data_IF_003045945093
#
_entry.id   IF_003045945093
#
_cell.length_a   1.000
_cell.length_b   1.000
_cell.length_c   1.000
_cell.angle_alpha   90.00
_cell.angle_beta   90.00
_cell.angle_gamma   90.00
#
_symmetry.space_group_name_H-M   'P 1'
#
loop_
_entity.id
_entity.type
_entity.pdbx_description
1 polymer ?
#
# COMPACT_ATOMS: atom_id res chain seq x y z
N UNK A 1 -21.46 -9.38 8.96
CA UNK A 1 -22.03 -8.67 7.43
C UNK A 1 -21.35 -10.26 7.23
N UNK A 2 -20.23 -10.20 6.71
CA UNK A 2 -19.65 -11.34 6.01
C UNK A 2 -20.31 -13.07 6.25
N UNK A 3 -20.01 -13.01 7.46
CA UNK A 3 -20.90 -14.07 7.35
C UNK A 3 -22.16 -14.15 8.25
N UNK A 4 -22.64 -13.49 7.88
CA UNK A 4 -24.16 -13.73 7.74
C UNK A 4 -24.49 -13.56 6.13
N UNK A 5 -23.47 -13.22 5.68
CA UNK A 5 -24.02 -13.24 4.12
C UNK A 5 -23.62 -14.07 3.38
N UNK A 6 -23.11 -15.65 4.22
CA UNK A 6 -22.48 -16.79 3.69
C UNK A 6 -21.17 -16.48 3.25
N UNK A 7 -20.28 -15.65 3.18
CA UNK A 7 -19.15 -15.47 2.44
C UNK A 7 -18.07 -16.15 2.89
N UNK A 8 -17.42 -16.90 1.66
CA UNK A 8 -16.62 -18.25 2.03
C UNK A 8 -15.46 -17.22 2.28
N UNK A 9 -14.50 -17.73 2.99
CA UNK A 9 -12.96 -17.20 3.82
C UNK A 9 -12.40 -17.70 3.02
N UNK A 10 -11.36 -17.54 2.03
CA UNK A 10 -10.15 -17.43 1.16
C UNK A 10 -8.79 -17.49 1.99
N UNK A 11 -8.24 -18.50 2.23
CA UNK A 11 -6.86 -18.22 3.67
C UNK A 11 -5.61 -17.54 2.67
N UNK A 12 -4.75 -16.79 3.20
CA UNK A 12 -3.58 -16.70 2.42
C UNK A 12 -2.42 -17.99 2.54
N UNK A 13 -1.78 -17.50 1.40
CA UNK A 13 -1.07 -18.46 1.09
C UNK A 13 0.13 -18.42 2.38
N UNK A 14 0.35 -17.38 2.65
CA UNK A 14 1.47 -16.80 3.84
C UNK A 14 1.03 -15.92 4.72
N UNK A 15 1.45 -15.82 5.87
CA UNK A 15 0.83 -14.75 6.56
C UNK A 15 1.42 -13.79 7.26
N UNK A 16 0.64 -12.88 7.56
CA UNK A 16 1.09 -11.44 7.41
C UNK A 16 2.73 -11.26 8.15
N UNK A 17 2.93 -11.85 9.06
CA UNK A 17 4.30 -11.81 9.72
C UNK A 17 5.28 -12.92 8.67
N UNK A 18 4.55 -14.19 8.46
CA UNK A 18 5.56 -14.86 7.59
C UNK A 18 6.30 -13.78 6.31
N UNK A 19 5.46 -12.76 5.64
CA UNK A 19 5.33 -12.16 4.64
C UNK A 19 6.58 -11.02 5.05
N UNK A 20 6.36 -10.35 6.13
CA UNK A 20 7.70 -9.42 6.33
C UNK A 20 8.76 -9.89 6.59
N UNK A 21 8.81 -11.37 6.97
CA UNK A 21 9.91 -11.95 7.92
C UNK A 21 10.94 -12.49 6.32
N UNK A 22 9.67 -12.98 5.44
CA UNK A 22 11.11 -13.57 4.32
C UNK A 22 10.38 -12.94 3.18
N UNK A 23 9.98 -12.15 3.10
CA UNK A 23 9.93 -11.24 1.52
C UNK A 23 10.40 -9.66 1.80
N UNK A 24 9.71 -8.90 2.76
CA UNK A 24 9.93 -7.89 3.51
C UNK A 24 9.04 -6.75 3.56
N UNK A 25 9.00 -5.59 3.99
CA UNK A 25 7.97 -4.40 4.12
C UNK A 25 7.36 -3.84 3.34
N UNK A 26 6.29 -3.56 3.25
CA UNK A 26 5.90 -2.77 1.70
C UNK A 26 6.08 -1.44 2.46
N UNK A 27 6.93 -0.66 1.42
CA UNK A 27 7.52 0.62 2.01
C UNK A 27 6.81 1.38 0.52
N UNK A 28 6.63 2.82 1.06
CA UNK A 28 6.44 3.63 -0.29
C UNK A 28 5.43 3.18 -1.04
N UNK A 29 6.06 2.83 -1.96
CA UNK A 29 4.19 2.46 -2.67
C UNK A 29 4.99 0.71 -3.59
N UNK A 30 3.34 0.09 -4.19
CA UNK A 30 3.98 -1.16 -4.88
C UNK A 30 5.55 -0.98 -5.88
N UNK A 31 5.37 -0.01 -6.72
CA UNK A 31 6.77 0.18 -7.76
C UNK A 31 7.60 0.21 -7.37
N UNK A 32 8.31 1.80 -6.12
CA UNK A 32 8.40 1.84 -5.68
C UNK A 32 9.55 0.67 -4.59
N UNK A 33 8.77 -0.26 -4.34
CA UNK A 33 9.32 -0.84 -3.34
C UNK A 33 10.12 -2.15 -3.76
N UNK A 34 9.06 -2.26 -5.38
CA UNK A 34 9.86 -3.33 -6.22
C UNK A 34 11.06 -2.90 -6.52
N UNK A 35 11.44 -1.66 -6.75
CA UNK A 35 12.50 -0.78 -7.25
C UNK A 35 13.72 -0.97 -5.88
N UNK A 36 13.22 -0.87 -4.53
CA UNK A 36 14.10 -0.67 -3.46
C UNK A 36 14.50 -2.47 -3.13
N UNK A 37 14.16 -3.35 -3.66
CA UNK A 37 14.15 -4.69 -3.24
C UNK A 37 15.17 -4.94 -4.32
N UNK A 38 15.67 -4.78 -5.55
CA UNK A 38 16.54 -4.58 -6.43
C UNK A 38 18.00 -3.89 -5.80
N UNK A 39 17.70 -2.13 -5.47
CA UNK A 39 19.00 -1.46 -4.62
C UNK A 39 19.23 -2.13 -3.44
N UNK A 40 18.32 -3.15 -2.78
CA UNK A 40 18.82 -3.56 -1.50
C UNK A 40 19.19 -5.14 -1.45
N UNK A 41 19.54 -5.41 -2.72
CA UNK A 41 20.32 -6.99 -3.41
C UNK A 41 21.67 -6.45 -3.50
N UNK A 42 22.48 -7.18 -3.01
CA UNK A 42 24.08 -6.73 -3.71
C UNK A 42 23.84 -8.07 -4.85
N UNK A 43 25.43 -7.39 -5.83
CA UNK A 43 25.49 -8.15 -7.00
C UNK A 43 24.37 -8.39 -7.70
N UNK A 44 23.22 -7.64 -8.09
CA UNK A 44 21.60 -8.24 -8.73
C UNK A 44 22.18 -8.31 -10.04
N UNK A 45 22.08 -9.39 -10.94
CA UNK A 45 22.18 -9.57 -12.05
C UNK A 45 21.15 -8.38 -13.20
N UNK A 46 20.59 -7.78 -12.36
CA UNK A 46 19.99 -6.75 -13.34
C UNK A 46 20.62 -5.58 -12.96
N UNK A 47 21.94 -5.36 -13.71
CA UNK A 47 22.44 -4.09 -13.24
C UNK A 47 21.92 -3.30 -14.06
N UNK A 48 21.77 -3.23 -15.12
CA UNK A 48 20.96 -2.17 -16.11
C UNK A 48 19.64 -1.54 -15.72
N UNK A 49 19.04 -2.56 -15.18
CA UNK A 49 17.31 -1.83 -14.64
C UNK A 49 17.76 -1.22 -13.02
N UNK A 50 19.35 -1.63 -12.40
CA UNK A 50 19.39 -1.14 -11.44
C UNK A 50 19.80 0.60 -11.82
N UNK A 51 21.17 0.56 -12.66
CA UNK A 51 21.53 1.85 -13.16
C UNK A 51 20.36 2.75 -13.87
N UNK A 52 19.45 2.28 -14.69
CA UNK A 52 18.10 3.19 -14.88
C UNK A 52 17.10 3.92 -13.25
N UNK A 53 17.11 2.56 -12.23
CA UNK A 53 16.73 2.91 -10.84
C UNK A 53 17.39 4.37 -10.49
N UNK A 54 18.72 4.71 -10.09
CA UNK A 54 19.66 5.03 -9.75
C UNK A 54 20.00 6.20 -10.42
N UNK A 55 19.92 6.80 -11.78
CA UNK A 55 20.21 7.46 -12.29
C UNK A 55 19.28 8.17 -13.28
N UNK A 56 18.00 7.20 -14.05
CA UNK A 56 17.09 7.76 -14.72
C UNK A 56 17.41 7.10 -15.93
N UNK A 57 18.69 6.96 -16.39
CA UNK A 57 18.82 6.46 -17.75
C UNK A 57 18.96 5.08 -18.25
N UNK A 58 18.12 4.86 -19.02
CA UNK A 58 17.71 3.16 -19.98
C UNK A 58 18.91 2.71 -20.78
N UNK A 59 19.07 1.39 -20.52
CA UNK A 59 19.94 0.89 -21.69
C UNK A 59 19.31 0.51 -22.62
N UNK A 60 19.28 -0.28 -23.88
CA UNK A 60 19.24 -0.27 -24.95
C UNK A 60 17.61 -0.81 -25.23
N UNK A 61 17.07 -1.65 -24.20
CA UNK A 61 15.80 -1.21 -24.46
C UNK A 61 14.71 -0.48 -24.02
N UNK A 62 15.34 1.00 -23.28
CA UNK A 62 14.95 2.31 -22.96
C UNK A 62 15.23 3.08 -24.12
N UNK A 63 15.63 2.53 -25.23
CA UNK A 63 16.70 3.41 -26.12
C UNK A 63 17.33 4.36 -25.88
N UNK A 64 18.23 4.06 -24.94
CA UNK A 64 18.71 4.82 -23.98
C UNK A 64 18.37 6.01 -24.16
N UNK A 65 17.08 6.55 -23.30
CA UNK A 65 16.67 7.59 -23.55
C UNK A 65 16.72 7.86 -21.92
N UNK A 66 16.50 9.15 -21.41
CA UNK A 66 16.52 9.22 -19.41
C UNK A 66 14.77 9.21 -19.19
N UNK A 67 14.80 8.92 -18.08
CA UNK A 67 13.02 8.73 -17.43
C UNK A 67 13.28 9.23 -16.42
N UNK A 68 12.76 10.02 -15.49
CA UNK A 68 12.04 10.41 -14.42
C UNK A 68 11.23 9.23 -13.95
N UNK A 69 10.49 8.50 -14.34
CA UNK A 69 9.86 7.54 -14.10
C UNK A 69 10.02 6.46 -13.83
N UNK A 70 10.95 5.95 -14.33
CA UNK A 70 12.25 4.87 -14.07
C UNK A 70 12.52 5.17 -12.73
N UNK A 71 13.74 5.91 -12.59
CA UNK A 71 14.39 7.01 -11.59
C UNK A 71 13.68 6.64 -10.73
N UNK A 72 14.13 6.04 -9.57
CA UNK A 72 13.45 6.43 -7.98
C UNK A 72 14.26 8.27 -7.57
N UNK A 73 13.19 8.54 -6.79
CA UNK A 73 13.26 9.74 -6.19
C UNK A 73 14.75 9.79 -5.67
N UNK A 74 15.69 10.89 -5.84
CA UNK A 74 16.43 10.65 -4.89
C UNK A 74 16.45 10.94 -3.00
N UNK A 75 15.93 11.31 -2.95
CA UNK A 75 15.51 11.12 -1.40
C UNK A 75 15.13 9.75 -0.82
N UNK A 76 14.86 9.21 -1.36
CA UNK A 76 14.51 7.03 -1.58
C UNK A 76 16.21 6.89 -1.87
N UNK A 77 16.34 6.99 -2.73
CA UNK A 77 17.99 6.93 -3.26
C UNK A 77 18.98 6.65 -2.27
N UNK A 78 18.84 8.18 -1.71
CA UNK A 78 19.85 8.71 -0.01
C UNK A 78 19.61 7.38 1.01
N UNK A 79 18.44 6.67 0.65
CA UNK A 79 18.47 5.67 2.26
C UNK A 79 18.52 4.25 1.14
N UNK A 80 18.11 4.00 0.40
CA UNK A 80 18.54 2.54 -0.06
C UNK A 80 19.17 1.91 -0.97
N UNK A 81 19.61 3.20 -2.08
CA UNK A 81 20.94 3.16 -2.77
C UNK A 81 22.01 2.50 -2.71
N UNK A 82 22.75 2.53 -1.41
CA UNK A 82 24.23 2.33 -1.07
C UNK A 82 25.02 1.17 -1.73
N UNK A 83 24.22 0.04 -2.00
CA UNK A 83 25.23 -0.85 -2.43
C UNK A 83 25.37 -0.41 -3.90
N UNK A 84 25.32 0.38 -4.48
CA UNK A 84 25.18 1.06 -6.04
C UNK A 84 25.44 1.91 -6.25
N UNK A 85 26.33 3.00 -4.65
CA UNK A 85 26.72 4.30 -4.36
C UNK A 85 27.51 4.85 -5.68
N UNK A 86 28.45 3.73 -6.13
CA UNK A 86 29.09 4.31 -7.23
C UNK A 86 28.68 4.95 -8.45
N UNK A 87 27.42 4.59 -8.90
CA UNK A 87 26.73 4.72 -9.91
C UNK A 87 25.77 6.53 -9.50
N UNK A 88 26.17 6.85 -8.11
CA UNK A 88 25.80 7.95 -8.19
C UNK A 88 26.66 8.90 -6.98
N UNK A 89 28.13 8.96 -7.51
CA UNK A 89 28.63 9.79 -6.69
C UNK A 89 28.00 11.17 -6.40
N UNK A 90 27.37 11.73 -7.11
CA UNK A 90 26.91 13.30 -6.30
C UNK A 90 26.17 12.84 -5.15
N UNK A 91 25.46 11.71 -5.11
CA UNK A 91 24.83 11.61 -3.81
C UNK A 91 25.69 10.68 -2.52
N UNK A 92 26.56 9.96 -2.87
CA UNK A 92 27.48 9.43 -2.14
C UNK A 92 27.41 9.65 -0.36
N UNK A 93 27.25 11.24 -0.21
CA UNK A 93 28.00 11.48 1.16
C UNK A 93 26.80 11.32 1.96
N UNK A 94 25.26 11.69 1.08
CA UNK A 94 24.29 11.36 2.09
C UNK A 94 23.78 10.12 2.16
N UNK A 95 23.99 9.24 1.38
CA UNK A 95 23.47 7.83 1.82
C UNK A 95 23.85 6.98 2.70
N UNK A 96 22.62 6.75 3.12
CA UNK A 96 22.67 5.71 4.34
C UNK A 96 22.92 4.53 4.26
N UNK A 97 23.90 3.57 5.44
CA UNK A 97 23.57 2.10 4.99
C UNK A 97 22.73 1.56 5.05
N UNK A 98 22.93 -0.06 4.31
CA UNK A 98 21.73 -0.18 3.86
C UNK A 98 21.16 -1.55 5.16
N UNK A 99 19.26 -0.78 5.04
CA UNK A 99 19.02 -1.01 6.55
C UNK A 99 18.80 -2.69 6.81
N UNK A 100 18.99 -2.69 7.92
CA UNK A 100 18.72 -4.58 8.54
C UNK A 100 17.21 -4.42 8.68
N UNK A 101 16.80 -4.67 7.21
CA UNK A 101 15.19 -5.75 7.11
C UNK A 101 15.09 -4.93 5.37
N UNK A 102 14.37 -6.14 5.03
CA UNK A 102 14.12 -6.55 3.74
C UNK A 102 12.45 -5.37 3.41
N UNK A 103 12.70 -5.32 1.96
CA UNK A 103 11.85 -4.30 1.35
C UNK A 103 11.01 -5.11 0.10
N UNK A 104 9.88 -5.20 0.08
CA UNK A 104 8.73 -6.17 -0.84
C UNK A 104 7.61 -5.11 -1.60
N UNK A 105 7.09 -5.37 -2.44
CA UNK A 105 5.56 -5.26 -3.05
C UNK A 105 4.62 -6.51 -3.47
N UNK A 106 5.66 -7.86 -3.10
CA UNK A 106 4.96 -9.22 -2.93
C UNK A 106 3.70 -9.73 -1.78
N UNK A 107 3.78 -8.69 -0.75
CA UNK A 107 2.76 -9.58 0.46
C UNK A 107 1.23 -9.32 -0.61
N UNK A 108 1.05 -8.60 -0.83
CA UNK A 108 -0.69 -8.77 -1.75
C UNK A 108 -0.65 -10.14 -2.57
N UNK A 109 0.14 -10.51 -3.19
CA UNK A 109 0.44 -11.27 -3.67
C UNK A 109 0.43 -12.86 -3.03
N UNK A 110 1.15 -12.84 -2.52
CA UNK A 110 0.69 -14.40 -1.78
C UNK A 110 -0.14 -14.18 -0.33
N UNK A 111 -0.89 -12.86 -0.22
CA UNK A 111 -1.91 -12.55 0.92
C UNK A 111 -3.18 -13.20 0.30
N UNK A 112 -3.67 -12.71 -0.94
CA UNK A 112 -4.50 -12.48 -1.71
C UNK A 112 -4.94 -12.66 -3.29
N UNK A 113 -4.10 -12.11 -4.20
CA UNK A 113 -3.77 -12.03 -5.50
C UNK A 113 -3.88 -14.04 -5.76
N UNK A 114 -2.96 -14.51 -5.83
CA UNK A 114 -2.65 -15.90 -6.11
C UNK A 114 -3.80 -17.12 -5.18
N UNK A 115 -3.87 -16.52 -3.99
CA UNK A 115 -5.11 -17.49 -3.25
C UNK A 115 -6.69 -17.60 -4.02
N UNK A 116 -6.63 -16.13 -4.27
CA UNK A 116 -7.88 -15.63 -5.19
C UNK A 116 -8.24 -16.20 -6.62
N UNK A 117 -6.66 -16.06 -7.11
CA UNK A 117 -6.94 -16.06 -8.81
C UNK A 117 -6.62 -18.21 -8.95
N UNK A 118 -6.32 -18.98 -7.78
CA UNK A 118 -6.19 -20.06 -7.30
C UNK A 118 -7.90 -20.34 -7.56
N UNK A 119 -7.84 -20.12 -6.37
CA UNK A 119 -9.69 -20.22 -6.30
C UNK A 119 -10.68 -20.11 -7.11
N UNK A 120 -10.77 -19.02 -8.04
CA UNK A 120 -11.31 -18.45 -9.24
C UNK A 120 -10.87 -19.79 -10.46
N UNK A 121 -9.92 -20.27 -10.62
CA UNK A 121 -9.38 -21.09 -11.54
C UNK A 121 -10.20 -23.00 -11.15
N UNK A 122 -10.22 -23.12 -9.92
CA UNK A 122 -10.85 -24.33 -9.26
C UNK A 122 -12.21 -24.45 -9.69
N UNK A 123 -13.19 -23.32 -9.42
CA UNK A 123 -14.46 -23.34 -9.27
C UNK A 123 -15.12 -22.38 -10.77
N UNK A 124 -14.21 -22.07 -11.44
CA UNK A 124 -14.31 -21.68 -13.15
C UNK A 124 -15.35 -20.27 -12.77
N UNK A 125 -15.12 -19.75 -11.80
CA UNK A 125 -15.42 -18.41 -11.14
C UNK A 125 -14.74 -16.94 -11.95
N UNK A 126 -15.49 -15.72 -12.18
CA UNK A 126 -14.86 -14.74 -12.01
C UNK A 126 -15.47 -13.60 -11.41
N UNK A 127 -14.91 -12.94 -11.30
CA UNK A 127 -14.69 -11.89 -9.88
C UNK A 127 -15.12 -10.57 -10.32
N UNK A 128 -16.25 -9.76 -9.24
CA UNK A 128 -16.68 -8.57 -9.24
C UNK A 128 -15.86 -7.74 -8.69
N UNK A 129 -15.54 -6.59 -9.07
CA UNK A 129 -14.43 -5.99 -8.25
C UNK A 129 -15.04 -4.49 -8.75
N UNK A 130 -14.89 -3.84 -6.97
CA UNK A 130 -15.32 -2.56 -6.67
C UNK A 130 -14.18 -1.50 -7.37
N UNK A 131 -14.02 -1.64 -8.60
CA UNK A 131 -12.99 -0.27 -8.83
C UNK A 131 -13.81 0.46 -9.85
N UNK A 132 -13.41 1.72 -9.16
CA UNK A 132 -14.61 2.81 -10.54
C UNK A 132 -12.94 3.72 -10.90
N UNK A 133 -13.76 4.17 -12.24
CA UNK A 133 -12.85 5.21 -12.58
C UNK A 133 -12.56 6.54 -12.05
N UNK A 134 -13.40 7.02 -11.09
CA UNK A 134 -12.97 8.08 -10.38
C UNK A 134 -12.31 7.77 -9.00
N UNK A 135 -11.55 6.67 -9.15
CA UNK A 135 -10.55 6.68 -8.33
C UNK A 135 -9.10 7.10 -8.71
N UNK A 136 -9.22 7.51 -10.35
CA UNK A 136 -7.79 8.18 -11.02
C UNK A 136 -6.67 6.80 -11.49
N UNK A 137 -5.29 7.13 -12.31
CA UNK A 137 -4.61 6.94 -12.45
C UNK A 137 -4.60 5.59 -12.91
N UNK A 138 -4.47 4.46 -12.91
CA UNK A 138 -4.30 3.26 -13.29
C UNK A 138 -5.52 2.68 -13.61
N UNK A 139 -6.84 2.84 -12.26
CA UNK A 139 -8.01 2.31 -12.53
C UNK A 139 -8.98 3.00 -13.36
N UNK A 140 -8.82 4.17 -13.50
CA UNK A 140 -9.09 5.22 -14.60
C UNK A 140 -8.86 4.39 -16.00
N UNK A 141 -7.74 4.36 -16.33
CA UNK A 141 -7.02 3.91 -17.70
C UNK A 141 -7.36 2.68 -17.70
N UNK A 142 -7.22 2.23 -16.75
CA UNK A 142 -7.65 0.34 -17.33
C UNK A 142 -9.29 0.04 -17.33
N UNK A 143 -10.31 0.93 -17.26
CA UNK A 143 -11.52 1.23 -16.97
C UNK A 143 -11.62 1.89 -18.13
N UNK A 144 -11.68 2.61 -18.72
CA UNK A 144 -11.65 3.85 -20.08
C UNK A 144 -11.34 2.89 -21.08
N UNK A 145 -10.37 1.52 -21.02
CA UNK A 145 -10.10 1.64 -22.42
C UNK A 145 -10.18 0.09 -21.90
N UNK A 146 -10.90 -0.38 -21.17
CA UNK A 146 -11.22 -2.12 -21.00
C UNK A 146 -13.13 -1.97 -21.28
N UNK A 147 -13.60 -0.95 -20.53
CA UNK A 147 -14.67 -1.03 -19.94
C UNK A 147 -14.75 -1.68 -18.70
N UNK A 148 -16.25 -1.66 -17.84
CA UNK A 148 -16.75 -2.40 -16.96
C UNK A 148 -16.61 -3.77 -17.02
N UNK A 149 -16.79 -4.97 -18.23
CA UNK A 149 -17.11 -6.35 -18.18
C UNK A 149 -15.72 -6.65 -19.21
N UNK A 150 -14.79 -7.08 -18.73
CA UNK A 150 -13.21 -7.85 -19.69
C UNK A 150 -13.27 -8.96 -19.65
N UNK A 151 -12.76 -9.36 -21.08
CA UNK A 151 -12.82 -10.14 -21.46
C UNK A 151 -11.34 -10.89 -21.88
N UNK A 152 -10.40 -10.89 -21.40
CA UNK A 152 -9.21 -10.53 -22.23
C UNK A 152 -8.59 -12.26 -22.44
N UNK A 153 -7.92 -12.64 -22.54
CA UNK A 153 -7.00 -13.88 -22.95
C UNK A 153 -6.37 -14.57 -21.47
N UNK A 154 -5.99 -13.98 -20.75
CA UNK A 154 -5.36 -14.39 -19.68
C UNK A 154 -6.58 -13.54 -18.30
N UNK A 155 -7.74 -13.02 -18.39
CA UNK A 155 -8.09 -11.99 -17.20
C UNK A 155 -9.60 -11.97 -17.87
N UNK A 156 -10.59 -12.10 -16.85
CA UNK A 156 -12.14 -12.51 -16.86
C UNK A 156 -12.63 -11.48 -15.86
N UNK A 157 -12.91 -9.80 -16.05
CA UNK A 157 -13.55 -9.22 -14.98
C UNK A 157 -14.75 -8.70 -14.71
N UNK A 158 -15.40 -7.89 -13.88
CA UNK A 158 -16.47 -6.99 -14.35
C UNK A 158 -16.60 -6.34 -13.18
N UNK A 159 -16.27 -4.90 -13.27
CA UNK A 159 -16.69 -3.73 -12.45
C UNK A 159 -18.00 -2.84 -12.49
N UNK A 160 -18.64 -3.26 -11.65
CA UNK A 160 -20.26 -2.60 -12.05
C UNK A 160 -20.05 -1.08 -11.36
N UNK A 161 -19.14 -0.95 -10.49
CA UNK A 161 -19.13 0.24 -9.74
C UNK A 161 -18.28 1.15 -10.66
N UNK A 162 -17.92 0.94 -11.97
CA UNK A 162 -16.94 1.62 -12.93
C UNK A 162 -17.22 2.82 -13.10
N UNK A 163 -18.68 3.24 -13.62
CA UNK A 163 -19.39 4.11 -13.63
C UNK A 163 -19.55 5.76 -12.15
N UNK A 164 -19.34 5.06 -11.41
CA UNK A 164 -19.73 5.22 -9.74
C UNK A 164 -18.41 6.68 -9.48
N UNK A 165 -19.13 7.18 -8.96
CA UNK A 165 -18.19 8.06 -8.11
C UNK A 165 -18.46 7.31 -6.66
N UNK A 166 -17.74 8.07 -5.34
CA UNK A 166 -17.68 8.09 -4.26
C UNK A 166 -18.75 8.73 -3.47
N UNK A 167 -19.28 9.30 -3.83
CA UNK A 167 -20.73 10.26 -3.49
C UNK A 167 -21.90 9.06 -3.71
N UNK A 168 -22.00 8.55 -5.04
CA UNK A 168 -22.75 7.33 -5.59
C UNK A 168 -22.82 6.53 -4.34
N UNK A 169 -21.75 6.18 -4.11
CA UNK A 169 -21.63 4.76 -3.69
C UNK A 169 -21.93 5.16 -1.97
N UNK A 170 -21.81 6.00 -1.06
CA UNK A 170 -22.24 6.60 0.04
C UNK A 170 -23.94 6.94 -0.02
N UNK A 171 -24.17 7.28 -0.78
CA UNK A 171 -25.67 7.39 -1.36
C UNK A 171 -26.49 6.36 -1.53
N UNK A 172 -25.86 5.31 -1.96
CA UNK A 172 -26.43 4.12 -2.24
C UNK A 172 -26.29 3.26 -1.00
N UNK A 173 -25.29 2.97 -0.33
CA UNK A 173 -25.16 2.66 1.10
C UNK A 173 -26.28 2.97 1.94
N UNK A 174 -26.58 4.33 2.03
CA UNK A 174 -27.71 5.17 2.94
C UNK A 174 -28.78 4.38 2.44
N UNK A 175 -29.15 4.31 1.28
CA UNK A 175 -30.78 4.08 0.55
C UNK A 175 -30.82 2.85 1.06
N UNK A 176 -29.75 1.82 0.48
CA UNK A 176 -30.02 0.67 0.68
C UNK A 176 -30.05 0.01 2.39
N UNK A 177 -29.54 1.41 3.49
CA UNK A 177 -29.19 0.51 4.92
C UNK A 177 -28.17 -0.27 5.12
N UNK A 178 -27.17 -0.16 3.95
CA UNK A 178 -26.09 -1.00 4.25
C UNK A 178 -25.18 -1.19 5.69
N UNK A 179 -24.81 -2.36 6.46
CA UNK A 179 -23.80 -2.08 7.75
C UNK A 179 -22.31 -1.66 7.14
N UNK A 180 -22.05 -0.31 7.66
CA UNK A 180 -20.26 -0.29 7.74
C UNK A 180 -19.84 -0.25 8.68
N UNK A 181 -18.81 -0.74 8.08
CA UNK A 181 -17.56 -1.11 9.17
C UNK A 181 -17.46 -0.10 9.92
N UNK A 182 -17.07 -0.18 11.57
CA UNK A 182 -16.43 0.68 12.61
C UNK A 182 -15.49 1.18 11.81
N UNK A 183 -14.23 1.25 11.10
CA UNK A 183 -12.97 1.20 10.60
C UNK A 183 -13.18 2.91 9.47
N UNK A 184 -14.40 2.98 9.04
CA UNK A 184 -15.26 3.63 8.61
C UNK A 184 -15.84 4.85 9.26
N UNK A 185 -16.18 4.54 10.54
CA UNK A 185 -17.20 4.91 11.44
C UNK A 185 -18.60 5.19 10.84
N UNK A 186 -19.09 6.47 10.82
CA UNK A 186 -20.68 6.38 10.04
C UNK A 186 -20.56 7.45 8.75
N UNK A 187 -21.49 7.46 7.84
CA UNK A 187 -22.01 8.33 6.92
C UNK A 187 -22.31 9.46 7.26
N UNK A 188 -21.52 10.48 7.38
CA UNK A 188 -22.45 11.70 7.65
C UNK A 188 -22.33 12.88 6.40
N UNK A 189 -23.03 13.73 6.50
CA UNK A 189 -23.02 14.80 5.46
C UNK A 189 -22.45 16.33 6.04
N UNK A 190 -21.60 16.88 4.94
CA UNK A 190 -21.43 18.51 5.58
C UNK A 190 -21.82 19.01 4.98
N UNK A 191 -22.46 20.50 5.45
CA UNK A 191 -22.96 21.64 5.36
C UNK A 191 -23.50 22.23 3.51
N UNK A 192 -22.39 21.85 2.27
CA UNK A 192 -22.62 21.82 0.76
C UNK A 192 -23.13 20.56 0.62
N UNK A 193 -23.74 19.47 1.34
CA UNK A 193 -24.54 18.13 0.90
C UNK A 193 -23.32 17.31 0.58
N UNK A 194 -22.28 17.39 0.91
CA UNK A 194 -21.21 16.27 0.40
C UNK A 194 -20.96 15.16 1.69
N UNK A 195 -21.36 14.16 0.83
CA UNK A 195 -21.02 12.61 1.79
C UNK A 195 -19.76 12.67 2.53
N UNK A 196 -19.11 11.88 3.32
CA UNK A 196 -18.03 11.39 3.94
C UNK A 196 -18.09 10.68 5.37
N UNK A 197 -16.80 9.62 5.41
CA UNK A 197 -17.11 8.52 6.26
C UNK A 197 -16.64 9.38 7.42
N UNK A 198 -16.73 9.37 9.17
CA UNK A 198 -16.44 9.54 9.58
C UNK A 198 -14.77 9.48 10.27
N UNK A 199 -14.62 8.26 9.87
CA UNK A 199 -13.23 7.67 10.19
C UNK A 199 -12.53 7.86 9.03
N UNK A 200 -11.45 6.61 8.31
CA UNK A 200 -11.05 6.21 7.06
C UNK A 200 -11.93 6.28 6.20
N UNK A 201 -11.53 7.03 5.16
CA UNK A 201 -12.29 7.02 3.54
C UNK A 201 -11.87 6.04 2.96
N UNK A 202 -10.53 5.57 2.97
CA UNK A 202 -10.04 3.56 2.69
C UNK A 202 -9.59 3.31 3.62
N UNK A 203 -9.91 1.90 3.31
CA UNK A 203 -8.83 0.66 4.55
C UNK A 203 -8.30 -0.26 3.70
N UNK A 204 -6.47 -0.49 4.44
CA UNK A 204 -6.36 -1.31 3.90
C UNK A 204 -5.55 -2.62 4.77
N UNK A 205 -4.71 -3.79 4.49
CA UNK A 205 -4.43 -4.40 5.24
C UNK A 205 -4.03 -3.73 6.53
N UNK A 206 -3.77 -3.93 7.69
CA UNK A 206 -3.01 -3.43 8.94
C UNK A 206 -1.92 -2.77 8.65
N UNK A 207 -0.77 -4.41 8.45
CA UNK A 207 0.62 -4.06 8.57
C UNK A 207 0.94 -3.26 6.97
N UNK A 208 -0.14 -2.90 6.19
CA UNK A 208 1.02 -2.00 4.79
C UNK A 208 0.89 -0.48 5.44
N UNK A 209 2.36 -0.18 4.96
CA UNK A 209 2.86 1.11 5.34
C UNK A 209 3.38 1.61 3.53
N UNK A 210 2.34 1.11 2.70
CA UNK A 210 2.42 1.64 1.35
C UNK A 210 1.56 3.20 1.66
N UNK A 211 2.00 4.41 0.87
CA UNK A 211 1.93 5.18 1.51
C UNK A 211 1.39 6.18 2.32
N UNK A 212 2.36 5.40 4.04
CA UNK A 212 2.22 5.87 5.08
C UNK A 212 3.24 7.23 5.18
N UNK A 213 4.40 7.23 4.45
CA UNK A 213 5.52 8.46 4.36
C UNK A 213 4.63 9.83 3.63
N UNK A 214 3.39 10.02 3.21
CA UNK A 214 2.42 10.72 2.47
C UNK A 214 0.57 11.19 3.58
N UNK A 215 1.01 10.09 4.53
CA UNK A 215 -0.19 10.41 5.67
C UNK A 215 0.17 11.44 6.87
N UNK A 216 -0.84 12.54 6.85
CA UNK A 216 -0.52 12.93 8.25
C UNK A 216 -0.88 12.30 9.73
N UNK A 217 -0.31 12.78 10.31
CA UNK A 217 -0.63 12.22 11.79
C UNK A 217 -2.27 13.24 12.09
N UNK A 218 -3.17 12.14 12.87
CA UNK A 218 -2.39 10.89 13.21
C UNK A 218 -3.03 10.01 11.61
N UNK A 219 -1.72 8.99 11.11
CA UNK A 219 -1.84 8.44 10.77
C UNK A 219 -2.43 6.41 10.71
N UNK A 220 -2.49 5.85 9.80
CA UNK A 220 -3.04 4.64 10.05
C UNK A 220 -2.30 3.58 11.02
N UNK A 221 -1.29 3.77 11.51
CA UNK A 221 -0.55 3.30 12.48
C UNK A 221 -1.27 3.42 13.75
N UNK A 222 -1.56 4.98 14.13
CA UNK A 222 -1.82 5.57 14.95
C UNK A 222 -2.86 5.31 15.62
N UNK A 223 -3.96 5.21 14.38
CA UNK A 223 -5.70 4.63 14.77
C UNK A 223 -5.13 2.83 14.82
N UNK A 224 -4.28 2.45 14.58
CA UNK A 224 -4.20 1.16 15.19
C UNK A 224 -4.22 0.88 16.56
N UNK A 225 -3.10 1.87 17.05
CA UNK A 225 -2.92 2.02 18.43
C UNK A 225 -4.08 2.36 19.47
N UNK A 226 -4.99 3.19 18.61
CA UNK A 226 -6.17 3.46 19.46
C UNK A 226 -7.09 2.29 19.66
N UNK A 227 -7.28 1.62 18.18
CA UNK A 227 -8.19 0.47 18.14
C UNK A 227 -7.90 -0.84 18.76
N UNK A 228 -6.56 -0.98 18.67
CA UNK A 228 -5.96 -2.45 19.27
C UNK A 228 -4.19 -2.43 19.50
N UNK A 229 -4.03 -1.95 20.75
CA UNK A 229 -2.81 -1.64 21.41
C UNK A 229 -1.98 -2.72 21.56
N UNK A 230 -2.35 -3.89 21.32
CA UNK A 230 -1.35 -5.30 21.60
C UNK A 230 -1.29 -5.45 19.89
N UNK A 231 -2.14 -5.58 18.72
CA UNK A 231 -2.01 -5.88 17.17
C UNK A 231 -0.80 -4.66 16.97
N UNK A 232 -1.27 -3.24 17.61
CA UNK A 232 -0.10 -2.38 17.23
C UNK A 232 1.26 -2.92 17.76
N UNK A 233 0.96 -2.79 18.68
CA UNK A 233 2.82 -3.11 19.49
C UNK A 233 3.89 -4.29 18.68
N UNK A 234 2.70 -5.25 18.79
CA UNK A 234 3.20 -6.87 17.70
C UNK A 234 3.54 -5.81 16.26
N UNK A 235 3.01 -5.63 15.31
CA UNK A 235 3.68 -5.20 14.22
C UNK A 235 4.45 -3.79 14.37
N UNK A 236 4.72 -2.80 15.55
CA UNK A 236 5.86 -2.29 15.57
C UNK A 236 7.05 -2.66 15.74
N UNK A 237 7.22 -3.20 17.53
CA UNK A 237 7.96 -4.06 17.47
C UNK A 237 8.53 -5.42 17.47
N UNK A 238 7.64 -6.48 17.24
CA UNK A 238 7.78 -7.86 17.24
C UNK A 238 7.46 -8.31 16.14
N UNK A 239 7.31 -8.42 14.97
CA UNK A 239 6.24 -8.95 13.81
C UNK A 239 7.75 -9.37 13.00
N UNK A 240 8.94 -9.48 13.09
CA UNK A 240 10.21 -9.74 12.44
C UNK A 240 10.89 -10.33 13.60
N UNK A 241 11.97 -10.96 13.25
CA UNK A 241 12.99 -10.87 13.80
C UNK A 241 14.65 -11.21 12.97
N UNK A 242 14.92 -10.56 13.31
CA UNK A 242 16.55 -10.30 12.49
C UNK A 242 17.57 -10.93 13.07
N UNK A 243 18.62 -11.33 11.95
CA UNK A 243 20.12 -12.43 11.85
C UNK A 243 20.57 -12.33 13.29
N UNK A 244 20.22 -11.50 14.65
CA UNK A 244 20.60 -11.74 15.97
C UNK A 244 19.95 -12.42 16.93
N UNK A 245 18.61 -12.33 16.21
CA UNK A 245 17.65 -12.92 17.08
C UNK A 245 16.56 -12.56 17.70
N UNK A 246 17.06 -10.71 17.62
CA UNK A 246 16.66 -9.54 18.47
C UNK A 246 14.94 -9.47 17.45
N UNK A 247 14.18 -9.02 18.17
CA UNK A 247 12.82 -8.46 17.71
C UNK A 247 12.73 -7.63 16.96
N UNK A 248 11.71 -7.29 16.09
CA UNK A 248 12.04 -6.29 15.53
C UNK A 248 10.21 -6.04 14.57
N UNK A 249 9.99 -4.81 14.47
CA UNK A 249 9.03 -4.35 13.47
C UNK A 249 8.82 -3.19 12.89
N UNK A 250 7.83 -2.49 12.28
CA UNK A 250 7.36 -1.26 11.64
C UNK A 250 8.25 -0.25 12.41
N UNK A 251 8.90 -0.12 13.55
CA UNK A 251 9.44 1.03 14.25
C UNK A 251 10.68 1.33 13.74
N UNK A 252 11.40 0.42 13.52
CA UNK A 252 12.54 0.48 12.65
C UNK A 252 12.51 0.84 11.35
N UNK A 253 11.64 0.28 10.76
CA UNK A 253 11.18 1.16 9.18
C UNK A 253 11.38 1.94 9.47
N UNK A 254 10.15 3.44 9.99
CA UNK A 254 8.85 4.17 9.93
C UNK A 254 10.82 5.24 10.57
N UNK A 255 11.24 4.56 11.81
CA UNK A 255 12.14 5.31 11.55
C UNK A 255 13.45 5.82 10.92
N UNK A 256 13.82 4.59 10.14
CA UNK A 256 14.54 4.71 8.92
C UNK A 256 14.40 5.83 7.59
N UNK A 257 12.87 5.68 7.27
CA UNK A 257 12.48 6.26 6.44
C UNK A 257 11.97 7.82 7.04
N UNK A 258 12.16 8.31 8.16
CA UNK A 258 12.02 9.60 8.79
C UNK A 258 10.19 9.89 9.26
N UNK A 259 9.48 8.77 9.47
CA UNK A 259 7.76 8.65 9.83
C UNK A 259 8.01 8.44 11.45
N UNK A 260 7.67 9.43 11.68
CA UNK A 260 6.78 9.38 13.32
C UNK A 260 5.79 8.68 13.63
N UNK A 261 6.16 7.53 14.48
CA UNK A 261 5.53 6.74 14.94
C UNK A 261 4.87 6.62 16.69
N UNK A 262 6.16 6.62 17.30
CA UNK A 262 5.96 6.49 18.23
C UNK A 262 5.65 6.98 19.92
N UNK A 263 5.51 8.25 20.04
CA UNK A 263 4.84 9.29 20.27
C UNK A 263 2.86 9.39 19.66
N UNK A 264 2.63 9.92 21.56
CA UNK A 264 0.81 9.67 20.95
C UNK A 264 0.40 11.35 20.17
N UNK A 265 0.18 11.42 19.04
CA UNK A 265 -0.32 12.34 18.44
C UNK A 265 -1.37 13.54 19.72
N UNK A 266 -0.82 14.85 19.12
CA UNK A 266 -2.00 15.44 19.89
C UNK A 266 -2.99 15.23 19.04
N UNK A 267 -4.42 15.02 19.77
CA UNK A 267 -5.23 15.19 19.31
C UNK A 267 -5.83 16.62 18.29
N UNK A 268 -5.81 16.45 16.61
CA UNK A 268 -6.37 17.22 16.17
C UNK A 268 -7.36 17.48 16.21
N UNK A 269 -8.45 17.93 17.38
CA UNK A 269 -9.18 18.34 17.13
C UNK A 269 -9.97 19.00 15.55
N UNK A 270 -10.54 18.57 15.14
CA UNK A 270 -11.28 19.36 13.69
C UNK A 270 -11.44 21.08 14.35
N UNK A 271 -11.00 22.08 14.44
CA UNK A 271 -11.94 23.54 14.24
C UNK A 271 -13.63 23.17 14.19
N UNK A 272 -13.43 22.05 13.24
CA UNK A 272 -15.27 21.35 12.76
C UNK A 272 -15.83 20.67 13.42
N UNK A 273 -15.28 19.91 14.67
CA UNK A 273 -15.98 19.62 16.01
C UNK A 273 -16.15 20.48 16.82
N UNK A 274 -15.82 21.81 17.27
CA UNK A 274 -16.37 22.54 18.00
C UNK A 274 -17.62 23.75 17.34
N UNK A 275 -18.46 22.83 17.58
CA UNK A 275 -19.91 23.56 17.04
C UNK A 275 -20.41 24.85 17.57
N UNK A 276 -20.17 25.69 16.53
CA UNK A 276 -20.57 27.22 16.73
C UNK A 276 -21.84 27.41 17.55
N UNK A 277 -20.96 27.69 18.73
CA UNK A 277 -22.25 28.98 19.68
C UNK A 277 -23.52 29.57 18.95
#
# INVERSE_FOLDING_TARGET
VHKQLGVISIAPYMSKSKVLNELGFPVVSKEKANKINYLLTPDSEKQTFIHAIMTGDMGAQGHFQHSNRIKLPDKWIKLFGYNYSDMRPDLISEMKQPPEFKVSSKCCYYMKEKPADDWAKEHNSFPFLGLMASEGGQREMGLMKNGCNYYGKHTVRSCPFAIFDRQDLLQLALDLNVPVPKAYGEIKRKEDGTLYTTRAQRTGCSMCGFGVHLEKRPHRFDRLREDNPKEWYYWMYECCTDSNGNKYGWGRVLDYIGVKWEDVPVSQLSFDDLGGE
#
